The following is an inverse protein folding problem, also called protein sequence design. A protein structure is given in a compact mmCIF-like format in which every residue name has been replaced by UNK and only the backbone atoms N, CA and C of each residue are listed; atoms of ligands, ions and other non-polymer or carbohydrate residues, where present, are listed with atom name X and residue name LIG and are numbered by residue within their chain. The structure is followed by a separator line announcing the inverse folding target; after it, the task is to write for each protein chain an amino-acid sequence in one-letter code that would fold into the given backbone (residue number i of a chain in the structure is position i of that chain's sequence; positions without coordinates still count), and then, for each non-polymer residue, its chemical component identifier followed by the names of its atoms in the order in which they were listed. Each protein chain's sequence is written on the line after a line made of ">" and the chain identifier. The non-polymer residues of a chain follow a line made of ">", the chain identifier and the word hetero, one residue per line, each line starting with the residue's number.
data_IF_615481684813
#
_entry.id   IF_615481684813
#
_cell.length_a   1.000
_cell.length_b   1.000
_cell.length_c   1.000
_cell.angle_alpha   90.00
_cell.angle_beta   90.00
_cell.angle_gamma   90.00
#
_symmetry.space_group_name_H-M   'P 1'
#
loop_
_entity.id
_entity.type
_entity.pdbx_description
1 polymer ?
#
# COMPACT_ATOMS: atom_id res chain seq x y z
N UNK A 1 24.49 -9.90 41.14
CA UNK A 1 24.69 -10.37 39.26
C UNK A 1 23.58 -10.09 38.87
N UNK A 2 23.80 -9.52 37.53
CA UNK A 2 22.97 -8.93 36.83
C UNK A 2 22.53 -10.23 35.67
N UNK A 3 21.27 -10.73 35.21
CA UNK A 3 20.75 -11.01 34.74
C UNK A 3 19.24 -10.09 34.15
N UNK A 4 19.58 -9.29 33.14
CA UNK A 4 18.81 -8.62 32.27
C UNK A 4 17.93 -9.73 31.43
N UNK A 5 16.69 -9.66 30.94
CA UNK A 5 16.27 -9.78 29.77
C UNK A 5 15.88 -11.41 29.45
N UNK A 6 14.36 -11.24 29.78
CA UNK A 6 12.91 -11.99 29.28
C UNK A 6 11.71 -11.25 29.17
N UNK A 7 12.02 -9.51 29.18
CA UNK A 7 10.83 -9.32 27.92
C UNK A 7 10.94 -9.74 26.72
N UNK A 8 10.09 -11.05 26.81
CA UNK A 8 9.20 -12.02 25.79
C UNK A 8 8.22 -10.34 24.98
N UNK A 9 9.52 -10.63 23.59
CA UNK A 9 9.30 -9.74 22.40
C UNK A 9 7.57 -10.06 21.98
N UNK A 10 6.91 -9.71 22.56
CA UNK A 10 5.51 -10.25 22.72
C UNK A 10 4.57 -9.04 21.65
N UNK A 11 5.43 -8.63 20.42
CA UNK A 11 4.89 -8.50 18.87
C UNK A 11 5.98 -8.49 17.79
N UNK A 12 5.76 -10.00 17.56
CA UNK A 12 6.47 -10.03 16.22
C UNK A 12 5.21 -9.12 15.21
N UNK A 13 5.79 -8.07 14.43
CA UNK A 13 5.29 -7.11 13.78
C UNK A 13 4.96 -8.00 12.63
N UNK A 14 3.53 -8.54 12.92
CA UNK A 14 3.31 -9.36 11.15
C UNK A 14 3.91 -9.22 10.14
N UNK A 15 4.81 -9.70 9.35
CA UNK A 15 4.93 -8.82 8.25
C UNK A 15 3.90 -7.96 7.44
N UNK A 16 4.65 -7.09 7.19
CA UNK A 16 3.86 -5.76 6.88
C UNK A 16 4.59 -5.45 5.63
N UNK A 17 5.24 -6.00 5.29
CA UNK A 17 6.61 -5.19 3.87
C UNK A 17 5.58 -4.94 2.87
N UNK A 18 4.78 -5.49 2.45
CA UNK A 18 3.68 -5.12 1.54
C UNK A 18 2.98 -3.61 1.55
N UNK A 19 2.40 -3.71 2.65
CA UNK A 19 1.52 -2.51 3.37
C UNK A 19 2.58 -1.30 3.54
N UNK A 20 3.67 -1.63 3.74
CA UNK A 20 4.35 -0.18 4.29
C UNK A 20 5.28 -0.69 3.04
N UNK A 21 5.68 -0.80 1.83
CA UNK A 21 5.88 -0.25 0.70
C UNK A 21 4.80 -0.04 0.11
N UNK A 22 3.70 -0.03 -0.10
CA UNK A 22 2.33 0.48 -0.65
C UNK A 22 2.29 1.97 -0.29
N UNK A 23 2.64 1.93 1.41
CA UNK A 23 2.16 3.76 1.88
C UNK A 23 3.76 4.35 1.40
N UNK A 24 5.15 3.63 1.22
CA UNK A 24 6.04 4.66 1.28
C UNK A 24 6.80 4.37 -0.05
N UNK A 25 6.37 3.96 -1.23
CA UNK A 25 6.96 3.90 -2.39
C UNK A 25 5.99 3.43 -3.62
N UNK A 26 4.64 3.16 -3.20
CA UNK A 26 3.38 3.65 -3.85
C UNK A 26 2.87 5.13 -3.94
N UNK A 27 2.24 5.50 -2.43
CA UNK A 27 1.48 6.52 -2.17
C UNK A 27 2.37 7.52 -2.45
N UNK A 28 3.56 7.47 -1.70
CA UNK A 28 4.03 9.18 -1.75
C UNK A 28 4.87 9.14 -2.91
N UNK A 29 5.08 8.25 -3.66
CA UNK A 29 5.98 8.87 -4.92
C UNK A 29 4.92 8.90 -5.57
N UNK A 30 3.73 8.73 -5.46
CA UNK A 30 2.42 8.87 -6.40
C UNK A 30 2.52 10.68 -6.24
N UNK A 31 2.65 11.34 -4.92
CA UNK A 31 2.13 12.96 -4.32
C UNK A 31 3.47 13.13 -4.23
N UNK A 32 4.78 12.68 -4.20
CA UNK A 32 5.82 13.23 -4.66
C UNK A 32 6.62 13.23 -6.12
N UNK A 33 6.76 12.54 -6.83
CA UNK A 33 7.08 12.15 -8.03
C UNK A 33 6.41 11.06 -8.96
N UNK A 34 4.77 11.81 -9.03
CA UNK A 34 3.88 11.32 -10.26
C UNK A 34 4.82 10.04 -11.31
N UNK A 35 5.25 11.49 -11.76
CA UNK A 35 5.90 10.96 -13.40
C UNK A 35 7.27 9.66 -13.49
N UNK A 36 7.53 9.66 -12.04
CA UNK A 36 8.46 7.78 -11.88
C UNK A 36 7.61 6.80 -11.28
N UNK A 37 6.06 6.88 -10.72
CA UNK A 37 5.35 6.08 -10.56
C UNK A 37 4.51 6.00 -12.15
N UNK A 38 4.94 6.80 -12.76
CA UNK A 38 3.86 6.44 -13.73
C UNK A 38 4.64 5.50 -14.64
N UNK A 39 5.77 6.08 -15.35
CA UNK A 39 6.91 4.86 -15.87
C UNK A 39 6.62 3.47 -15.15
N UNK A 40 6.78 3.21 -13.77
CA UNK A 40 7.31 1.86 -12.99
C UNK A 40 5.28 0.83 -13.00
N UNK A 41 4.49 1.98 -13.76
CA UNK A 41 3.33 1.11 -13.75
C UNK A 41 3.25 0.63 -15.00
N UNK A 42 3.67 1.83 -16.37
CA UNK A 42 3.65 1.37 -17.85
C UNK A 42 4.39 0.06 -17.99
N UNK A 43 5.68 -0.59 -16.44
CA UNK A 43 6.47 -1.40 -16.98
C UNK A 43 6.05 -2.89 -16.68
N UNK A 44 5.05 -2.32 -15.64
CA UNK A 44 4.16 -3.76 -14.74
C UNK A 44 3.05 -4.61 -15.24
N UNK A 45 2.63 -3.88 -16.65
CA UNK A 45 1.76 -4.55 -16.77
C UNK A 45 0.25 -4.20 -15.91
N UNK A 46 0.02 -3.42 -14.86
CA UNK A 46 -0.88 -3.15 -13.86
C UNK A 46 -2.38 -2.72 -14.72
N UNK A 47 -3.36 -2.82 -13.86
CA UNK A 47 -4.49 -2.10 -14.05
C UNK A 47 -4.80 -0.63 -13.31
N UNK A 48 -3.07 -0.41 -12.10
CA UNK A 48 -3.45 0.86 -12.13
C UNK A 48 -3.11 2.23 -13.04
N UNK A 49 -3.76 3.01 -12.78
CA UNK A 49 -3.41 4.04 -13.70
C UNK A 49 -3.62 5.94 -13.28
N UNK A 50 -2.78 6.44 -13.79
CA UNK A 50 -2.50 7.91 -13.29
C UNK A 50 -3.34 8.16 -13.77
N UNK A 51 -4.87 8.88 -13.20
CA UNK A 51 -5.83 9.77 -13.98
C UNK A 51 -5.85 11.38 -13.41
N UNK A 52 -6.91 12.36 -14.25
CA UNK A 52 -6.53 14.09 -13.91
C UNK A 52 -7.31 13.96 -12.60
N UNK A 53 -7.64 12.85 -11.77
CA UNK A 53 -8.45 12.77 -10.31
C UNK A 53 -7.34 12.24 -9.75
N UNK A 54 -6.51 11.06 -9.90
CA UNK A 54 -5.33 10.69 -8.76
C UNK A 54 -5.53 9.64 -9.58
N UNK A 55 -4.50 8.44 -8.74
CA UNK A 55 -4.01 7.27 -8.91
C UNK A 55 -5.24 6.31 -8.45
N UNK A 56 -5.64 5.97 -9.71
CA UNK A 56 -6.93 4.75 -9.35
C UNK A 56 -6.71 3.26 -9.75
N UNK A 57 -6.77 2.47 -8.28
CA UNK A 57 -6.59 1.18 -8.54
C UNK A 57 -8.08 0.29 -7.81
N UNK A 58 -7.74 -1.08 -8.35
CA UNK A 58 -8.66 -1.56 -7.63
C UNK A 58 -7.54 -2.42 -6.18
N UNK A 59 -8.06 -3.38 -5.22
CA UNK A 59 -7.18 -3.59 -4.13
C UNK A 59 -6.09 -4.63 -4.71
N UNK A 60 -6.84 -5.69 -5.21
CA UNK A 60 -6.34 -7.06 -5.91
C UNK A 60 -4.73 -6.46 -6.48
N UNK A 61 -4.94 -5.73 -7.67
CA UNK A 61 -4.31 -4.75 -8.51
C UNK A 61 -3.04 -4.56 -7.60
N UNK A 62 -3.23 -3.27 -6.78
CA UNK A 62 -2.28 -2.61 -5.89
C UNK A 62 -1.24 -3.34 -5.11
N UNK A 63 -2.37 -5.22 -4.39
CA UNK A 63 -1.56 -5.77 -4.05
C UNK A 63 -0.62 -6.30 -4.29
N UNK A 64 -1.03 -6.93 -5.85
CA UNK A 64 -0.24 -7.45 -7.01
C UNK A 64 1.25 -6.82 -7.10
N UNK A 65 0.78 -5.96 -7.41
CA UNK A 65 1.78 -4.67 -8.21
C UNK A 65 2.86 -4.58 -6.63
N UNK A 66 2.59 -4.28 -5.66
CA UNK A 66 3.25 -4.09 -4.08
C UNK A 66 4.34 -5.48 -4.03
N UNK A 67 3.26 -6.80 -3.80
CA UNK A 67 4.30 -8.19 -3.89
C UNK A 67 5.35 -8.08 -4.73
N UNK A 68 4.83 -7.92 -6.47
CA UNK A 68 5.76 -7.69 -7.31
C UNK A 68 7.11 -7.45 -6.91
N UNK A 69 7.18 -5.80 -6.45
CA UNK A 69 7.81 -4.78 -6.35
C UNK A 69 8.73 -5.43 -4.83
N UNK A 70 8.57 -5.98 -4.06
CA UNK A 70 9.28 -6.29 -2.89
C UNK A 70 9.29 -7.40 -2.86
N UNK A 71 9.14 -8.49 -3.84
CA UNK A 71 9.34 -9.67 -3.71
C UNK A 71 11.54 -10.04 -4.42
N UNK A 72 12.01 -10.30 -3.55
CA UNK A 72 13.32 -10.48 -3.92
C UNK A 72 13.55 -12.02 -3.59
N UNK A 73 13.75 -12.47 -5.37
CA UNK A 73 14.01 -13.80 -5.22
C UNK A 73 14.82 -14.59 -4.25
N UNK A 74 15.62 -13.83 -3.46
CA UNK A 74 16.74 -14.86 -2.41
C UNK A 74 15.84 -14.73 -1.11
N UNK A 75 14.71 -13.45 -0.82
CA UNK A 75 14.36 -13.66 0.23
C UNK A 75 12.67 -14.77 0.41
N UNK A 76 13.02 -15.82 1.64
CA UNK A 76 12.47 -16.69 1.82
C UNK A 76 10.46 -16.44 1.54
N UNK A 77 9.37 -17.02 1.66
CA UNK A 77 8.32 -17.22 1.66
C UNK A 77 7.49 -16.44 2.25
N UNK A 78 7.67 -15.74 3.05
CA UNK A 78 7.25 -14.61 4.03
C UNK A 78 6.51 -13.70 3.29
N UNK A 79 5.26 -14.06 2.16
CA UNK A 79 4.96 -12.29 2.14
C UNK A 79 3.87 -12.17 2.91
N UNK A 80 3.31 -10.88 3.06
CA UNK A 80 2.34 -10.06 3.87
C UNK A 80 0.77 -10.87 2.73
N UNK A 81 0.09 -11.60 3.50
CA UNK A 81 -1.01 -12.28 2.79
C UNK A 81 -2.26 -11.15 2.21
N UNK A 82 -3.23 -11.21 1.26
CA UNK A 82 -3.94 -10.15 1.25
C UNK A 82 -4.69 -9.90 2.04
N UNK A 83 -5.34 -10.57 3.05
CA UNK A 83 -6.16 -10.18 4.12
C UNK A 83 -5.45 -9.18 5.22
N UNK A 84 -4.23 -9.76 5.69
CA UNK A 84 -3.49 -8.95 6.21
C UNK A 84 -3.07 -7.37 5.55
N UNK A 85 -2.54 -7.34 4.78
CA UNK A 85 -2.41 -5.90 3.78
C UNK A 85 -3.82 -5.30 3.90
N UNK A 86 -4.65 -5.64 3.20
CA UNK A 86 -6.49 -5.06 3.28
C UNK A 86 -6.79 -4.49 4.86
N UNK A 87 -6.71 -5.41 6.01
CA UNK A 87 -6.57 -5.22 7.31
C UNK A 87 -6.10 -4.07 7.58
N UNK A 88 -4.55 -3.45 7.08
CA UNK A 88 -3.43 -2.54 7.53
C UNK A 88 -4.26 -1.33 6.61
N UNK A 89 -4.59 -1.64 5.23
CA UNK A 89 -4.66 -0.58 4.51
C UNK A 89 -6.37 0.29 5.07
N UNK A 90 -7.12 -0.55 5.57
CA UNK A 90 -7.99 0.18 5.93
C UNK A 90 -8.00 0.56 7.72
N UNK A 91 -6.88 0.54 7.72
CA UNK A 91 -6.26 0.88 9.42
C UNK A 91 -6.56 2.25 9.47
N UNK A 92 -6.72 2.89 10.55
CA UNK A 92 -6.68 3.84 11.55
C UNK A 92 -5.07 4.82 10.81
N UNK A 93 -4.21 4.42 11.18
CA UNK A 93 -3.02 4.80 11.54
C UNK A 93 -2.32 4.92 9.51
N UNK A 94 -3.29 4.41 8.71
CA UNK A 94 -3.26 4.62 7.36
C UNK A 94 -3.61 6.06 7.05
N UNK A 95 -4.66 5.93 7.67
CA UNK A 95 -5.99 7.42 6.80
C UNK A 95 -4.77 8.95 7.33
N UNK A 96 -4.85 8.23 8.90
CA UNK A 96 -4.04 9.26 9.60
C UNK A 96 -2.70 9.81 8.71
N UNK A 97 -1.89 9.17 8.70
CA UNK A 97 -0.81 8.98 7.58
C UNK A 97 -0.83 9.54 6.02
N UNK A 98 -1.83 9.55 5.87
CA UNK A 98 -2.15 9.38 3.80
C UNK A 98 -2.85 11.59 4.49
N UNK A 99 -3.57 11.57 5.64
CA UNK A 99 -4.01 12.83 5.49
C UNK A 99 -3.03 14.19 6.32
N UNK A 100 -1.53 13.32 7.04
CA UNK A 100 -0.66 14.09 7.21
C UNK A 100 0.07 14.57 5.49
N UNK A 101 -0.27 13.65 4.23
CA UNK A 101 0.57 14.34 3.48
C UNK A 101 -0.50 14.70 2.60
N UNK A 102 -1.27 15.63 3.32
CA UNK A 102 -2.75 16.14 1.89
C UNK A 102 -3.71 15.28 1.44
N UNK A 103 -3.23 14.08 1.70
CA UNK A 103 -4.14 13.35 0.51
C UNK A 103 -5.16 12.43 1.04
N UNK A 104 -5.89 11.17 0.33
CA UNK A 104 -6.90 10.58 0.85
C UNK A 104 -6.95 9.25 0.40
N UNK A 105 -7.62 8.10 0.67
CA UNK A 105 -8.33 7.17 -0.62
C UNK A 105 -9.43 7.29 -0.31
N UNK A 106 -10.48 7.47 -2.19
CA UNK A 106 -11.92 7.17 -1.71
C UNK A 106 -11.93 6.30 -2.80
N UNK A 107 -13.41 5.85 -2.81
CA UNK A 107 -14.58 5.26 -3.35
C UNK A 107 -14.06 5.37 -4.78
N UNK A 108 -13.43 5.10 -5.87
CA UNK A 108 -14.15 5.89 -7.35
C UNK A 108 -15.05 5.67 -7.88
N UNK A 109 -15.85 3.79 -7.40
CA UNK A 109 -16.37 3.42 -8.20
C UNK A 109 -16.33 1.64 -7.11
N UNK A 110 -17.39 2.17 -6.66
CA UNK A 110 -18.45 1.16 -5.70
C UNK A 110 -19.24 0.28 -6.25
N UNK A 111 -18.42 -1.54 -6.22
CA UNK A 111 -18.99 -2.37 -6.42
C UNK A 111 -19.41 -3.26 -5.65
N UNK A 112 -20.26 -4.57 -5.73
CA UNK A 112 -21.22 -5.11 -4.22
C UNK A 112 -19.59 -6.23 -3.98
N UNK A 113 -18.85 -6.21 -4.52
CA UNK A 113 -17.48 -7.17 -4.21
C UNK A 113 -16.62 -5.60 -4.39
N UNK A 114 -16.03 -6.13 -3.20
CA UNK A 114 -14.84 -4.77 -2.46
C UNK A 114 -13.43 -5.55 -3.71
N UNK A 115 -13.22 -6.45 -3.77
CA UNK A 115 -12.18 -6.55 -5.12
C UNK A 115 -12.12 -6.08 -5.91
N UNK A 116 -13.88 -5.96 -7.03
CA UNK A 116 -13.56 -5.37 -8.10
C UNK A 116 -14.17 -3.48 -7.92
N UNK A 117 -14.10 -3.24 -6.98
CA UNK A 117 -14.04 -1.86 -6.72
C UNK A 117 -13.39 -0.75 -6.90
N UNK A 118 -13.24 0.31 -7.85
CA UNK A 118 -12.10 0.90 -7.81
C UNK A 118 -12.15 2.08 -7.23
N UNK A 119 -10.59 2.41 -6.33
CA UNK A 119 -10.51 2.98 -5.34
C UNK A 119 -9.61 4.29 -5.87
N UNK A 120 -9.05 5.57 -5.45
CA UNK A 120 -8.72 6.41 -6.11
C UNK A 120 -7.41 6.96 -4.89
N UNK A 121 -6.33 7.09 -4.90
CA UNK A 121 -5.39 8.11 -4.25
C UNK A 121 -5.38 9.30 -4.82
N UNK A 122 -6.00 10.29 -3.94
CA UNK A 122 -6.27 12.10 -4.34
C UNK A 122 -5.67 12.98 -3.77
N UNK A 123 -5.52 13.82 -4.00
CA UNK A 123 -4.85 15.34 -2.65
C UNK A 123 -5.82 15.78 -2.40
N UNK A 124 -6.16 16.43 -1.23
CA UNK A 124 -6.87 17.43 -0.60
C UNK A 124 -6.98 18.75 -1.04
N UNK A 125 -5.79 19.07 -1.30
CA UNK A 125 -5.77 20.32 -2.08
C UNK A 125 -6.40 20.33 -3.63
N UNK A 126 -7.51 21.45 -3.36
CA UNK A 126 -8.47 21.53 -4.93
C UNK A 126 -7.32 22.78 -5.27
#
# INVERSE_FOLDING_TARGET
>A
MLLRGLLKSKDIVSNQRVYDHVVESVFRAYLLQPLALEVRLGQAATSMQMTPAGLEFSLPALYKFAVFEVQDPDSGPDIQSYASFRRCLYGQQTQVRLHTLDAEVVIAQNHKNVNMSIYRLQTLAS
#
